data_IF_887233529655
#
_entry.id   IF_887233529655
#
_cell.length_a   1.000
_cell.length_b   1.000
_cell.length_c   1.000
_cell.angle_alpha   90.00
_cell.angle_beta   90.00
_cell.angle_gamma   90.00
#
_symmetry.space_group_name_H-M   'P 1'
#
loop_
_entity.id
_entity.type
_entity.pdbx_description
1 polymer ?
#
# COMPACT_ATOMS: atom_id res chain seq x y z
N UNK A 1 -35.76 -43.42 -3.33
CA UNK A 1 -34.70 -42.31 -3.63
C UNK A 1 -33.41 -43.84 -3.49
N UNK A 2 -32.81 -43.14 -4.81
CA UNK A 2 -31.45 -43.80 -5.19
C UNK A 2 -30.40 -43.12 -5.41
N UNK A 3 -28.95 -43.01 -4.54
CA UNK A 3 -27.88 -42.84 -4.43
C UNK A 3 -26.72 -43.20 -5.66
N UNK A 4 -26.67 -42.57 -7.16
CA UNK A 4 -25.85 -43.02 -7.96
C UNK A 4 -24.62 -42.98 -7.94
N UNK A 5 -23.89 -43.44 -8.40
CA UNK A 5 -22.41 -44.05 -8.91
C UNK A 5 -21.27 -42.45 -9.00
N UNK A 6 -22.64 -41.39 -9.56
CA UNK A 6 -21.86 -40.24 -9.43
C UNK A 6 -22.25 -39.35 -8.53
N UNK A 7 -22.57 -39.70 -6.91
CA UNK A 7 -23.05 -39.55 -6.51
C UNK A 7 -23.92 -38.72 -6.10
N UNK A 8 -25.24 -38.34 -7.28
CA UNK A 8 -25.88 -37.89 -7.30
C UNK A 8 -26.99 -38.51 -6.62
N UNK A 9 -28.82 -37.91 -6.59
CA UNK A 9 -30.10 -38.58 -6.08
C UNK A 9 -30.76 -38.49 -7.32
N UNK A 10 -31.66 -39.38 -7.51
CA UNK A 10 -32.81 -39.92 -8.20
C UNK A 10 -33.95 -39.88 -6.94
N UNK A 11 -34.46 -39.20 -7.19
CA UNK A 11 -36.06 -39.24 -6.09
C UNK A 11 -37.17 -40.09 -7.14
N UNK A 12 -37.90 -40.85 -7.02
CA UNK A 12 -38.82 -41.45 -7.43
C UNK A 12 -40.22 -40.87 -6.71
N UNK A 13 -41.09 -40.86 -7.30
CA UNK A 13 -42.97 -40.60 -6.18
C UNK A 13 -43.36 -40.59 -7.38
N UNK A 14 -45.05 -39.88 -6.59
CA UNK A 14 -46.34 -39.62 -7.22
C UNK A 14 -46.20 -38.26 -7.37
N UNK A 15 -45.19 -37.83 -8.37
CA UNK A 15 -45.48 -36.33 -8.61
C UNK A 15 -45.44 -35.60 -9.97
N UNK A 16 -45.87 -34.48 -10.95
CA UNK A 16 -45.85 -34.22 -12.12
C UNK A 16 -44.84 -33.13 -11.90
N UNK A 17 -44.44 -32.60 -11.61
CA UNK A 17 -43.72 -31.24 -11.46
C UNK A 17 -42.40 -31.55 -10.08
N UNK A 18 -41.52 -31.39 -10.31
CA UNK A 18 -39.95 -30.77 -9.25
C UNK A 18 -39.70 -29.48 -9.74
N UNK A 19 -38.95 -28.65 -8.97
CA UNK A 19 -38.40 -27.31 -8.99
C UNK A 19 -39.52 -26.44 -10.12
N UNK A 20 -40.45 -27.02 -10.42
CA UNK A 20 -41.39 -25.74 -11.20
C UNK A 20 -41.32 -26.22 -12.72
N UNK A 21 -40.62 -27.59 -12.79
CA UNK A 21 -40.28 -28.07 -14.44
C UNK A 21 -40.94 -29.33 -14.29
N UNK A 22 -42.08 -29.79 -15.23
CA UNK A 22 -42.82 -30.70 -15.44
C UNK A 22 -41.63 -32.10 -15.58
N UNK A 23 -41.60 -33.09 -14.16
CA UNK A 23 -41.36 -34.08 -14.46
C UNK A 23 -42.18 -35.10 -13.74
N UNK A 24 -41.89 -36.38 -14.57
CA UNK A 24 -43.10 -37.18 -14.22
C UNK A 24 -42.90 -38.33 -13.14
N UNK A 25 -42.98 -38.48 -12.27
CA UNK A 25 -43.02 -39.41 -11.12
C UNK A 25 -41.59 -39.86 -10.54
N UNK A 26 -40.30 -39.06 -11.70
CA UNK A 26 -38.99 -39.13 -11.65
C UNK A 26 -37.82 -38.10 -11.54
N UNK A 27 -37.43 -37.68 -10.79
CA UNK A 27 -36.38 -36.38 -11.01
C UNK A 27 -35.10 -37.07 -10.28
N UNK A 28 -34.06 -36.26 -11.12
CA UNK A 28 -32.72 -36.33 -10.87
C UNK A 28 -32.49 -35.03 -9.91
N UNK A 29 -31.94 -34.67 -9.16
CA UNK A 29 -31.31 -34.07 -8.07
C UNK A 29 -30.00 -33.78 -8.22
N UNK A 30 -29.63 -32.73 -8.40
CA UNK A 30 -28.59 -31.81 -9.36
C UNK A 30 -27.82 -30.77 -7.99
N UNK A 31 -27.51 -31.64 -7.32
CA UNK A 31 -26.72 -30.89 -6.07
C UNK A 31 -25.47 -30.31 -6.60
N UNK A 32 -25.24 -28.96 -6.41
CA UNK A 32 -23.82 -28.66 -7.20
C UNK A 32 -22.86 -28.98 -5.38
N UNK A 33 -21.57 -28.92 -6.00
CA UNK A 33 -20.40 -29.25 -5.30
C UNK A 33 -20.15 -27.72 -4.23
N UNK A 34 -20.17 -27.47 -3.05
CA UNK A 34 -19.59 -26.18 -2.54
C UNK A 34 -18.20 -25.96 -2.63
N UNK A 35 -18.08 -25.06 -2.63
CA UNK A 35 -16.39 -23.87 -2.71
C UNK A 35 -16.37 -23.08 -2.27
N UNK A 36 -15.19 -22.51 -2.23
CA UNK A 36 -14.33 -21.32 -1.31
C UNK A 36 -13.49 -20.99 -2.21
N UNK A 37 -13.30 -19.17 -1.68
CA UNK A 37 -12.14 -18.46 -2.56
C UNK A 37 -11.31 -18.28 -1.43
N UNK A 38 -10.24 -17.98 -2.08
CA UNK A 38 -8.60 -18.00 -1.16
C UNK A 38 -8.36 -17.00 -1.76
N UNK A 39 -8.63 -15.72 -0.64
CA UNK A 39 -7.85 -14.04 -1.26
C UNK A 39 -7.38 -13.45 0.00
N UNK A 40 -5.77 -13.60 -0.12
CA UNK A 40 -4.98 -12.81 0.82
C UNK A 40 -5.32 -11.50 0.92
N UNK A 41 -4.74 -10.97 2.26
CA UNK A 41 -4.51 -9.61 1.84
C UNK A 41 -3.97 -8.67 1.42
N UNK A 42 -4.70 -7.83 1.13
CA UNK A 42 -3.62 -7.18 0.06
C UNK A 42 -2.46 -6.16 0.72
N UNK A 43 -1.39 -6.03 0.67
CA UNK A 43 -0.54 -4.89 1.11
C UNK A 43 -0.81 -3.85 0.34
N UNK A 44 -0.66 -2.68 1.56
CA UNK A 44 -0.76 -1.15 0.97
C UNK A 44 -0.04 -0.62 -0.82
N UNK A 45 -0.16 0.19 -1.25
CA UNK A 45 0.27 0.94 -2.49
C UNK A 45 0.64 2.14 -2.16
N UNK A 46 1.49 2.38 -3.17
CA UNK A 46 1.99 3.79 -3.21
C UNK A 46 1.09 4.14 -4.41
N UNK A 47 0.51 5.37 -4.88
CA UNK A 47 -0.20 5.73 -5.85
C UNK A 47 0.97 6.53 -7.00
N UNK A 48 0.84 5.67 -8.22
CA UNK A 48 2.08 5.68 -8.94
C UNK A 48 2.33 4.39 -9.05
N UNK A 49 2.36 3.94 -8.65
CA UNK A 49 3.07 2.23 -8.42
C UNK A 49 2.54 1.45 -9.93
N UNK A 50 3.11 0.86 -10.47
CA UNK A 50 2.82 0.15 -11.42
C UNK A 50 1.68 -0.87 -11.15
N UNK A 51 0.68 -1.05 -12.45
CA UNK A 51 -0.02 -1.92 -12.25
C UNK A 51 -0.43 -3.08 -11.82
N UNK A 52 -0.80 -4.35 -10.99
CA UNK A 52 -0.03 -5.43 -10.54
C UNK A 52 -1.58 -6.34 -10.68
N UNK A 53 -1.83 -7.50 -10.59
CA UNK A 53 -2.23 -8.61 -10.61
C UNK A 53 -2.27 -9.18 -9.12
N UNK A 54 -3.70 -9.58 -9.45
CA UNK A 54 -4.84 -10.48 -7.78
C UNK A 54 -4.63 -11.72 -8.46
N UNK A 55 -4.73 -12.30 -7.08
CA UNK A 55 -4.13 -14.36 -7.34
C UNK A 55 -4.81 -14.70 -6.45
N UNK A 56 -6.16 -14.07 -6.27
CA UNK A 56 -7.39 -14.97 -6.07
C UNK A 56 -7.40 -16.34 -6.23
N UNK A 57 -7.75 -17.59 -5.78
CA UNK A 57 -8.45 -18.50 -6.36
C UNK A 57 -9.29 -19.29 -5.60
N UNK A 58 -10.14 -19.96 -6.59
CA UNK A 58 -11.64 -20.87 -6.16
C UNK A 58 -11.01 -22.39 -6.03
N UNK A 59 -11.28 -23.00 -5.06
CA UNK A 59 -11.35 -24.32 -4.78
C UNK A 59 -11.98 -25.09 -5.67
N UNK A 60 -12.66 -24.84 -6.59
CA UNK A 60 -13.36 -26.17 -7.95
C UNK A 60 -12.20 -25.35 -8.91
N UNK A 61 -11.43 -24.53 -9.13
CA UNK A 61 -10.69 -23.98 -10.27
C UNK A 61 -11.07 -23.39 -11.08
N UNK A 62 -12.60 -22.65 -11.43
CA UNK A 62 -12.72 -21.67 -11.52
C UNK A 62 -12.64 -20.10 -11.75
N UNK A 63 -12.39 -19.79 -12.71
CA UNK A 63 -11.96 -18.65 -12.68
C UNK A 63 -12.58 -17.26 -11.75
N UNK A 64 -11.78 -16.47 -11.40
CA UNK A 64 -12.44 -15.45 -10.47
C UNK A 64 -12.55 -14.17 -10.25
N UNK A 65 -13.45 -13.46 -10.41
CA UNK A 65 -14.27 -12.02 -10.41
C UNK A 65 -13.64 -11.09 -9.47
N UNK A 66 -13.21 -9.91 -10.10
CA UNK A 66 -13.02 -9.14 -8.82
C UNK A 66 -13.80 -7.42 -9.51
N UNK A 67 -14.32 -6.59 -8.15
CA UNK A 67 -14.75 -5.41 -8.19
C UNK A 67 -13.98 -4.58 -7.09
N UNK A 68 -13.82 -3.30 -7.62
CA UNK A 68 -13.62 -2.26 -6.85
C UNK A 68 -14.46 -1.52 -5.83
N UNK A 69 -14.92 -1.53 -4.63
CA UNK A 69 -15.90 -0.80 -4.28
C UNK A 69 -15.67 1.28 -4.57
N UNK A 70 -14.37 1.47 -4.96
CA UNK A 70 -14.08 2.85 -4.85
C UNK A 70 -13.55 2.83 -6.44
N UNK A 71 -13.77 2.80 -7.69
CA UNK A 71 -12.86 3.50 -9.23
C UNK A 71 -12.06 4.58 -8.51
N UNK A 72 -12.30 5.53 -7.92
CA UNK A 72 -11.80 7.06 -7.91
C UNK A 72 -9.91 6.66 -6.92
N UNK A 73 -10.00 5.32 -6.17
CA UNK A 73 -8.99 4.91 -5.66
C UNK A 73 -8.20 3.86 -6.43
N UNK A 74 -8.79 2.92 -6.87
CA UNK A 74 -8.78 1.67 -7.62
C UNK A 74 -9.65 0.89 -9.18
N UNK A 75 -9.26 1.57 -10.44
CA UNK A 75 -9.69 0.30 -11.09
C UNK A 75 -9.27 -1.00 -11.46
N UNK A 76 -10.32 -2.03 -12.20
CA UNK A 76 -9.84 -3.27 -12.05
C UNK A 76 -9.94 -3.72 -13.39
N UNK A 77 -9.41 -4.48 -14.33
CA UNK A 77 -9.82 -4.31 -15.54
C UNK A 77 -9.12 -6.04 -15.86
N UNK A 78 -10.37 -7.47 -15.99
CA UNK A 78 -9.38 -8.62 -15.77
C UNK A 78 -9.43 -8.82 -14.33
N UNK A 79 -8.27 -8.80 -13.91
CA UNK A 79 -7.37 -9.63 -12.62
C UNK A 79 -6.39 -8.68 -11.90
N UNK A 80 -6.27 -7.25 -13.13
CA UNK A 80 -5.04 -5.85 -12.90
C UNK A 80 -5.62 -4.94 -12.62
N UNK A 81 -5.15 -4.35 -11.48
CA UNK A 81 -5.18 -3.66 -10.77
C UNK A 81 -4.82 -2.31 -11.15
N UNK A 82 -5.43 -1.21 -11.79
CA UNK A 82 -4.83 0.20 -11.75
C UNK A 82 -5.42 1.09 -10.64
N UNK A 83 -4.03 1.69 -10.49
CA UNK A 83 -3.96 2.39 -8.98
C UNK A 83 -4.70 4.07 -9.84
N UNK A 84 -5.60 4.83 -9.46
CA UNK A 84 -6.39 5.88 -9.62
C UNK A 84 -6.04 6.98 -8.45
N UNK A 85 -6.06 6.99 -7.35
CA UNK A 85 -6.13 7.88 -6.38
C UNK A 85 -6.11 7.68 -4.69
N UNK A 86 -5.42 8.03 -4.32
CA UNK A 86 -5.39 7.64 -2.49
C UNK A 86 -6.29 7.56 -2.23
N UNK A 87 -6.43 6.73 -1.07
CA UNK A 87 -7.77 6.67 0.02
C UNK A 87 -7.68 4.84 0.44
N UNK A 88 -8.97 4.67 0.01
CA UNK A 88 -9.09 3.04 0.78
C UNK A 88 -10.33 2.56 0.04
N UNK A 89 -9.97 1.64 -0.69
CA UNK A 89 -11.03 1.13 -1.11
C UNK A 89 -10.99 -0.59 -0.64
N UNK A 90 -12.22 -1.22 -0.99
CA UNK A 90 -13.01 -2.91 -0.93
C UNK A 90 -12.40 -3.34 -2.62
N UNK A 91 -11.34 -4.49 -2.62
CA UNK A 91 -11.46 -5.21 -3.45
C UNK A 91 -12.35 -6.67 -3.00
N UNK A 92 -13.42 -6.79 -4.05
CA UNK A 92 -13.90 -8.06 -4.15
C UNK A 92 -13.86 -9.08 -4.96
N UNK A 93 -13.68 -10.38 -4.57
CA UNK A 93 -13.27 -11.51 -5.21
C UNK A 93 -14.25 -12.59 -4.71
N UNK A 94 -14.86 -12.48 -6.47
CA UNK A 94 -16.01 -13.48 -6.62
C UNK A 94 -16.17 -14.39 -7.33
N UNK A 95 -17.10 -15.41 -7.54
CA UNK A 95 -17.04 -16.85 -8.28
C UNK A 95 -18.75 -17.44 -8.51
N UNK A 96 -18.70 -17.18 -9.54
CA UNK A 96 -20.71 -17.52 -9.30
C UNK A 96 -20.82 -19.19 -9.34
N UNK A 97 -20.07 -19.90 -9.79
CA UNK A 97 -20.27 -21.08 -9.90
C UNK A 97 -20.28 -21.58 -11.32
N UNK A 98 -21.18 -22.93 -11.28
CA UNK A 98 -21.03 -23.24 -13.03
C UNK A 98 -22.35 -24.96 -12.15
N UNK A 99 -22.66 -25.54 -13.18
CA UNK A 99 -23.61 -26.68 -13.13
C UNK A 99 -23.05 -27.70 -12.18
N UNK A 100 -22.27 -27.94 -11.87
CA UNK A 100 -21.30 -28.64 -11.15
C UNK A 100 -20.68 -27.96 -9.67
N UNK A 101 -20.29 -27.10 -9.11
CA UNK A 101 -19.93 -25.93 -8.53
C UNK A 101 -21.33 -24.85 -8.16
N UNK A 102 -21.53 -24.86 -6.94
CA UNK A 102 -22.47 -23.34 -5.80
C UNK A 102 -21.70 -22.49 -6.16
N UNK A 103 -21.74 -20.99 -6.17
CA UNK A 103 -21.64 -20.20 -5.90
C UNK A 103 -20.71 -19.69 -4.81
N UNK A 104 -19.31 -19.44 -4.75
CA UNK A 104 -18.90 -19.28 -3.81
C UNK A 104 -19.41 -17.91 -2.86
N UNK A 105 -18.93 -17.97 -1.68
CA UNK A 105 -19.12 -16.87 -0.68
C UNK A 105 -17.93 -15.61 -1.11
N UNK A 106 -18.20 -14.73 -1.82
CA UNK A 106 -17.50 -13.50 -1.70
C UNK A 106 -16.81 -13.32 -0.59
N UNK A 107 -15.44 -12.86 -1.17
CA UNK A 107 -14.22 -12.77 0.01
C UNK A 107 -13.75 -10.88 -0.41
N UNK A 108 -13.61 -10.61 0.71
CA UNK A 108 -13.35 -8.92 0.68
C UNK A 108 -12.28 -8.67 1.65
N UNK A 109 -11.26 -8.07 0.57
CA UNK A 109 -10.08 -6.92 1.00
C UNK A 109 -9.54 -5.68 0.60
N UNK A 110 -9.08 -5.01 2.05
CA UNK A 110 -9.23 -3.58 1.98
C UNK A 110 -7.80 -3.36 1.20
N UNK A 111 -7.60 -2.41 -0.03
CA UNK A 111 -6.50 -1.91 -0.93
C UNK A 111 -6.48 -0.45 -0.27
N UNK A 112 -5.69 -0.24 0.74
CA UNK A 112 -5.15 1.02 1.07
C UNK A 112 -4.33 1.69 -0.12
N UNK A 113 -4.34 2.65 -0.18
CA UNK A 113 -3.27 3.57 -1.36
C UNK A 113 -2.93 4.54 -0.79
N UNK A 114 -2.00 5.66 -0.57
CA UNK A 114 -1.44 6.10 0.00
C UNK A 114 -0.88 7.10 -1.08
N UNK A 115 -1.30 8.68 -1.62
CA UNK A 115 -0.63 9.47 -1.80
C UNK A 115 0.78 10.18 -1.10
N UNK A 116 1.78 9.96 -2.18
CA UNK A 116 2.75 10.81 -1.67
C UNK A 116 2.12 12.27 -1.77
N UNK A 117 2.14 13.18 -0.70
CA UNK A 117 1.49 14.42 -0.48
C UNK A 117 2.71 15.49 -0.80
N UNK A 118 3.72 14.46 -0.73
CA UNK A 118 5.48 15.71 -0.81
C UNK A 118 6.28 14.82 -1.50
N UNK A 119 7.34 15.42 -2.35
CA UNK A 119 8.32 14.86 -2.89
C UNK A 119 9.26 14.77 -1.49
N UNK A 120 8.79 14.13 -0.66
CA UNK A 120 9.69 13.17 0.60
C UNK A 120 9.89 11.97 -0.16
N UNK A 121 10.46 12.12 -1.52
CA UNK A 121 11.93 10.52 -1.49
C UNK A 121 11.37 9.69 -1.00
N UNK A 122 10.64 8.79 -1.38
CA UNK A 122 10.51 6.91 -0.65
C UNK A 122 11.63 6.37 -0.34
N UNK A 123 13.17 7.25 -0.82
CA UNK A 123 14.31 6.58 -0.31
C UNK A 123 14.75 7.11 0.59
N UNK A 124 14.22 8.16 1.26
CA UNK A 124 15.00 8.89 2.49
C UNK A 124 14.01 8.78 3.75
N UNK A 125 15.04 8.26 4.83
CA UNK A 125 14.33 8.77 6.29
C UNK A 125 14.68 9.06 6.88
N UNK A 126 15.34 10.49 6.47
CA UNK A 126 15.45 11.54 6.79
C UNK A 126 14.61 12.54 6.89
N UNK A 127 13.41 12.62 6.26
CA UNK A 127 12.35 13.71 6.45
C UNK A 127 11.87 14.12 8.04
N UNK A 128 12.13 13.04 8.84
CA UNK A 128 11.92 12.86 10.34
C UNK A 128 13.12 13.44 11.18
N UNK A 129 14.50 13.85 10.84
CA UNK A 129 15.42 14.25 11.21
C UNK A 129 15.33 15.57 11.25
N UNK A 130 15.16 16.14 12.40
CA UNK A 130 14.79 18.06 12.87
C UNK A 130 16.40 18.52 13.50
N UNK A 131 16.83 19.01 13.08
CA UNK A 131 17.86 19.78 13.87
C UNK A 131 17.78 20.49 15.19
N UNK A 132 18.28 20.26 16.32
CA UNK A 132 17.88 20.65 17.83
C UNK A 132 18.95 21.37 18.24
N UNK A 133 19.12 22.31 19.07
CA UNK A 133 17.82 23.05 19.56
C UNK A 133 17.14 24.03 18.22
N UNK A 134 16.02 24.14 18.30
CA UNK A 134 15.64 25.11 17.68
C UNK A 134 13.95 26.18 17.77
N UNK A 135 14.51 26.86 18.46
CA UNK A 135 15.56 28.35 18.45
C UNK A 135 16.89 27.68 18.44
N UNK A 136 18.12 27.90 18.30
CA UNK A 136 19.53 27.60 18.44
C UNK A 136 19.72 29.04 19.23
N UNK A 137 20.81 28.68 20.07
CA UNK A 137 21.57 30.16 20.37
C UNK A 137 23.03 30.17 20.71
N UNK A 138 24.10 28.51 20.58
CA UNK A 138 25.28 28.51 20.02
C UNK A 138 25.48 27.22 19.53
N UNK A 139 24.45 26.26 19.27
CA UNK A 139 24.57 24.61 18.57
C UNK A 139 23.63 24.47 17.45
N UNK A 140 23.46 24.05 16.82
CA UNK A 140 22.92 22.84 15.88
C UNK A 140 23.41 21.67 15.88
N UNK A 141 22.54 20.40 16.34
CA UNK A 141 22.67 19.05 16.29
C UNK A 141 21.37 18.71 15.23
N UNK A 142 21.92 17.57 14.27
CA UNK A 142 21.46 16.89 13.98
C UNK A 142 21.46 15.10 14.16
N UNK A 143 20.88 14.14 14.31
CA UNK A 143 20.81 13.13 14.57
C UNK A 143 20.29 12.57 13.15
N UNK A 144 21.91 11.81 12.45
CA UNK A 144 22.00 11.46 10.89
C UNK A 144 22.05 9.72 11.24
N UNK A 145 21.18 8.76 11.50
CA UNK A 145 21.65 7.58 11.85
C UNK A 145 21.72 6.84 10.48
N UNK A 146 22.39 5.72 11.15
CA UNK A 146 22.80 4.87 9.70
C UNK A 146 23.89 5.19 8.70
N UNK A 147 24.55 6.77 8.95
CA UNK A 147 25.24 7.29 7.90
C UNK A 147 26.65 7.24 8.61
N UNK A 148 26.93 6.97 9.44
CA UNK A 148 28.44 6.88 10.40
C UNK A 148 29.73 5.99 9.15
N UNK A 149 30.28 7.50 8.88
CA UNK A 149 31.51 7.16 7.85
C UNK A 149 31.48 7.68 6.71
N UNK A 150 30.19 8.38 6.30
CA UNK A 150 29.72 8.85 5.12
C UNK A 150 30.34 10.58 5.23
N UNK A 151 30.55 10.95 3.77
CA UNK A 151 31.23 12.60 3.96
C UNK A 151 29.83 13.18 3.32
N UNK A 152 30.07 14.36 4.01
CA UNK A 152 28.84 15.29 4.05
C UNK A 152 29.52 16.86 3.96
N UNK A 153 28.18 17.61 3.38
CA UNK A 153 28.51 19.00 3.28
C UNK A 153 27.32 19.51 3.85
N UNK A 154 27.85 20.70 4.57
CA UNK A 154 26.50 21.74 4.74
C UNK A 154 26.69 23.27 4.73
N UNK A 155 25.94 23.92 5.15
CA UNK A 155 25.35 25.29 4.69
C UNK A 155 24.35 26.04 5.20
N UNK A 156 24.95 27.54 6.12
CA UNK A 156 23.47 27.90 6.57
C UNK A 156 23.29 29.22 5.47
N UNK A 157 22.83 29.85 5.10
CA UNK A 157 21.97 30.22 3.98
C UNK A 157 21.07 31.70 4.77
N UNK A 158 21.36 33.11 5.14
CA UNK A 158 20.55 33.88 5.17
C UNK A 158 19.59 34.09 4.46
N UNK A 159 17.94 34.68 4.73
CA UNK A 159 16.80 35.06 3.58
C UNK A 159 17.42 35.42 2.23
N UNK A 160 18.63 36.16 1.75
CA UNK A 160 19.07 36.33 0.54
C UNK A 160 20.04 35.34 -0.05
N UNK A 161 20.15 34.13 0.25
CA UNK A 161 20.75 33.09 -0.40
C UNK A 161 21.96 32.91 -0.09
N UNK A 162 22.59 33.63 0.86
CA UNK A 162 24.10 33.83 1.11
C UNK A 162 24.52 33.06 2.06
N UNK A 163 25.54 32.13 1.92
CA UNK A 163 25.91 31.33 3.04
C UNK A 163 26.88 31.91 3.75
N UNK A 164 26.48 31.44 5.30
CA UNK A 164 27.34 32.19 6.35
C UNK A 164 28.06 31.33 7.33
N UNK A 165 27.58 30.51 7.25
CA UNK A 165 28.68 29.22 7.80
C UNK A 165 28.10 28.23 6.57
N UNK A 166 29.57 27.49 6.77
CA UNK A 166 29.53 26.48 5.88
C UNK A 166 30.82 25.10 6.19
N UNK A 167 30.83 24.21 5.60
CA UNK A 167 31.76 23.59 5.83
C UNK A 167 31.38 22.01 5.47
N UNK A 168 32.84 21.01 5.42
CA UNK A 168 32.54 19.48 4.51
C UNK A 168 32.84 18.69 6.04
N UNK A 169 32.38 17.28 6.26
CA UNK A 169 32.75 16.31 7.18
C UNK A 169 32.58 15.09 6.95
N UNK A 170 33.04 14.25 7.52
CA UNK A 170 32.47 12.68 7.65
C UNK A 170 31.84 12.63 9.26
N UNK A 171 30.49 11.79 8.84
CA UNK A 171 29.65 11.89 10.44
C UNK A 171 30.09 10.70 11.02
N UNK A 172 30.50 11.47 11.91
CA UNK A 172 30.94 10.68 13.20
C UNK A 172 29.86 10.54 14.43
N UNK A 173 29.63 9.41 14.77
CA UNK A 173 28.62 8.62 15.96
C UNK A 173 27.15 8.95 15.73
N UNK A 174 27.05 9.23 14.44
CA UNK A 174 25.59 9.77 13.92
C UNK A 174 24.93 10.88 14.03
N UNK A 175 25.61 11.61 14.73
CA UNK A 175 25.56 13.03 15.32
C UNK A 175 26.32 13.91 14.61
N UNK A 176 25.65 15.08 14.10
CA UNK A 176 26.05 16.29 12.92
C UNK A 176 25.78 17.19 14.28
N UNK A 177 27.07 18.11 14.35
CA UNK A 177 27.07 19.31 14.84
C UNK A 177 27.55 20.69 14.70
N UNK A 178 27.23 21.41 14.47
CA UNK A 178 27.82 22.89 14.17
C UNK A 178 27.37 24.28 15.19
N UNK A 179 28.80 25.02 15.27
CA UNK A 179 28.88 26.23 16.26
C UNK A 179 27.80 27.04 15.53
N UNK A 180 27.05 27.60 15.89
CA UNK A 180 26.03 28.73 15.31
C UNK A 180 26.10 29.95 16.33
N UNK A 181 26.87 30.14 17.33
CA UNK A 181 27.26 31.44 17.49
C UNK A 181 27.34 32.46 17.38
N UNK A 182 28.39 32.37 16.88
CA UNK A 182 28.67 33.69 15.31
C UNK A 182 27.65 33.97 14.72
N UNK A 183 26.92 33.30 14.44
CA UNK A 183 26.00 34.07 13.61
C UNK A 183 25.07 34.76 14.49
N UNK A 184 24.18 35.99 13.47
CA UNK A 184 23.36 36.73 14.16
C UNK A 184 22.19 36.16 14.29
N UNK A 185 21.53 36.89 15.64
CA UNK A 185 19.82 36.70 15.25
C UNK A 185 19.05 36.12 14.35
N UNK A 186 18.17 35.39 13.63
CA UNK A 186 17.76 35.22 12.67
C UNK A 186 17.41 34.02 12.37
N UNK A 187 16.52 33.89 10.64
CA UNK A 187 16.16 32.53 10.29
C UNK A 187 16.82 32.26 9.61
N UNK A 188 17.52 31.29 9.02
CA UNK A 188 18.49 30.70 8.53
C UNK A 188 17.85 29.16 7.53
N UNK A 189 18.70 29.12 6.31
CA UNK A 189 18.26 27.75 5.64
C UNK A 189 19.57 26.95 5.72
N UNK A 190 19.23 25.90 6.36
CA UNK A 190 20.40 25.20 6.90
C UNK A 190 20.42 23.88 5.23
N UNK A 191 21.41 23.72 4.65
CA UNK A 191 21.27 23.05 3.91
C UNK A 191 22.77 21.85 4.12
N UNK A 192 22.16 20.40 3.98
CA UNK A 192 23.09 18.99 4.74
C UNK A 192 23.02 18.47 3.14
N UNK A 193 24.44 18.09 2.42
CA UNK A 193 24.28 17.08 1.32
C UNK A 193 24.94 15.75 1.81
N UNK A 194 24.65 14.55 1.89
CA UNK A 194 25.24 13.25 2.44
C UNK A 194 25.33 12.70 1.04
N UNK A 195 26.42 12.47 0.83
CA UNK A 195 26.18 12.06 -0.55
C UNK A 195 25.88 11.89 -1.42
N UNK A 196 24.45 11.30 -2.59
CA UNK A 196 24.19 12.17 -3.50
C UNK A 196 22.97 12.88 -3.13
N UNK A 197 22.71 13.02 -1.66
CA UNK A 197 21.17 13.32 -0.94
C UNK A 197 21.53 14.47 -0.13
N UNK A 198 20.01 15.83 -1.07
CA UNK A 198 20.71 16.95 -0.36
C UNK A 198 19.42 16.89 1.08
N UNK A 199 18.97 18.21 2.08
CA UNK A 199 18.66 17.76 2.86
C UNK A 199 18.11 19.80 3.40
N UNK A 200 17.19 19.77 3.11
CA UNK A 200 16.92 21.33 3.71
C UNK A 200 16.02 21.95 5.14
N UNK A 201 16.01 22.51 6.25
CA UNK A 201 15.51 22.42 7.20
C UNK A 201 15.70 24.20 7.72
N UNK A 202 14.93 24.84 8.17
CA UNK A 202 14.94 25.84 8.72
C UNK A 202 15.15 26.08 9.94
N UNK A 203 16.40 27.08 10.56
CA UNK A 203 16.87 27.09 12.02
C UNK A 203 16.85 28.53 12.41
N UNK A 204 16.06 28.72 13.16
CA UNK A 204 16.01 29.91 13.73
C UNK A 204 17.28 30.37 15.12
N UNK A 205 17.96 31.15 14.82
CA UNK A 205 18.79 31.40 16.00
C UNK A 205 18.33 32.58 17.20
N UNK A 206 18.41 32.53 18.07
CA UNK A 206 18.30 33.68 18.70
C UNK A 206 19.38 33.84 19.75
#
# INVERSE_FOLDING_TARGET
MVLQTDGKLIVGGNFSTFNGITRNRIARLLMLSNQSILFGTLAQRILGDAPFALNATATSGLPVSYTSSNTAVATISGNTVTLVGAGTTTITASQAGNADFAAAPSVNQNLTVVAVTSLADVSNPSAVWVPYPNPASTQVNWAIPNRSGQGYGYAFYNLQGQPLLSGQGVVADELLQWDVSALPAGVYTLRLQVGSETYHKTVVKQ
#
